data_IF_271006421880
#
_entry.id   IF_271006421880
#
_cell.length_a   1.000
_cell.length_b   1.000
_cell.length_c   1.000
_cell.angle_alpha   90.00
_cell.angle_beta   90.00
_cell.angle_gamma   90.00
#
_symmetry.space_group_name_H-M   'P 1'
#
loop_
_entity.id
_entity.type
_entity.pdbx_description
1 polymer ?
#
# COMPACT_ATOMS: atom_id res chain seq x y z
N UNK A 1 -1.48 17.06 -9.82
CA UNK A 1 -1.87 15.85 -9.26
C UNK A 1 -1.22 15.09 -7.97
N UNK A 2 -2.06 15.38 -6.60
CA UNK A 2 -2.01 15.26 -5.24
C UNK A 2 -2.06 14.03 -4.97
N UNK A 3 -1.77 12.94 -4.19
CA UNK A 3 -2.24 12.00 -3.74
C UNK A 3 -3.31 11.80 -2.37
N UNK A 4 -4.31 11.65 -2.83
CA UNK A 4 -4.92 11.84 -1.45
C UNK A 4 -4.63 10.46 -0.18
N UNK A 5 -4.89 11.13 0.92
CA UNK A 5 -4.47 10.30 2.19
C UNK A 5 -5.44 8.93 1.90
N UNK A 6 -6.52 9.26 1.89
CA UNK A 6 -7.14 7.95 1.54
C UNK A 6 -6.85 6.94 0.74
N UNK A 7 -6.31 7.28 -0.70
CA UNK A 7 -5.55 6.31 -1.56
C UNK A 7 -4.40 5.63 -0.84
N UNK A 8 -3.55 6.58 0.22
CA UNK A 8 -2.07 5.94 0.18
C UNK A 8 -2.58 5.40 1.39
N UNK A 9 -3.70 5.47 1.89
CA UNK A 9 -4.02 4.20 2.96
C UNK A 9 -4.14 3.23 2.75
N UNK A 10 -4.73 2.85 1.64
CA UNK A 10 -5.18 1.93 0.73
C UNK A 10 -4.28 0.60 0.18
N UNK A 11 -3.19 1.85 -0.55
CA UNK A 11 -1.45 1.48 -0.59
C UNK A 11 -0.92 0.52 0.46
N UNK A 12 -0.77 0.95 1.46
CA UNK A 12 -0.47 0.91 2.70
C UNK A 12 -0.54 -0.53 3.09
N UNK A 13 -2.34 -0.54 3.18
CA UNK A 13 -2.65 -1.77 3.80
C UNK A 13 -2.49 -2.59 3.36
N UNK A 14 -2.56 -2.49 1.29
CA UNK A 14 -2.37 -3.80 0.61
C UNK A 14 -1.12 -4.41 0.63
N UNK A 15 -0.24 -3.42 0.86
CA UNK A 15 1.47 -3.74 0.76
C UNK A 15 1.67 -5.02 2.06
N UNK A 16 1.12 -4.13 2.96
CA UNK A 16 0.75 -4.64 4.51
C UNK A 16 0.39 -6.08 4.19
N UNK A 17 -0.82 -6.60 3.88
CA UNK A 17 -1.47 -8.00 3.51
C UNK A 17 -0.35 -8.95 2.81
N UNK A 18 0.10 -8.46 1.65
CA UNK A 18 0.95 -8.73 0.39
C UNK A 18 2.15 -8.94 0.26
N UNK A 19 2.79 -7.78 1.51
CA UNK A 19 4.55 -7.77 1.17
C UNK A 19 5.05 -7.67 -0.20
N UNK A 20 4.14 -7.31 -0.96
CA UNK A 20 4.31 -6.84 -2.67
C UNK A 20 3.52 -6.28 -3.40
N UNK A 21 3.74 -5.86 -4.68
CA UNK A 21 3.02 -5.56 -5.85
C UNK A 21 3.66 -5.02 -6.72
N UNK A 22 3.21 -5.56 -8.08
CA UNK A 22 3.69 -5.66 -9.01
C UNK A 22 2.57 -4.59 -10.17
N UNK A 23 3.63 -3.78 -10.78
CA UNK A 23 3.19 -2.57 -11.42
C UNK A 23 3.39 -2.48 -13.02
N UNK A 24 2.82 -2.65 -13.96
CA UNK A 24 3.49 -2.24 -15.32
C UNK A 24 3.53 -0.82 -15.01
N UNK A 25 4.75 -0.94 -16.30
CA UNK A 25 5.57 0.54 -16.30
C UNK A 25 4.48 1.70 -17.54
N UNK A 26 3.32 1.23 -17.82
CA UNK A 26 2.36 1.91 -18.31
C UNK A 26 1.29 2.21 -17.34
N UNK A 27 1.81 3.95 -17.35
CA UNK A 27 0.79 4.55 -16.30
C UNK A 27 -0.65 5.06 -17.13
N UNK A 28 -0.96 4.46 -17.50
CA UNK A 28 -2.37 4.68 -18.33
C UNK A 28 -3.27 3.55 -17.86
N UNK A 29 -4.24 3.35 -17.62
CA UNK A 29 -5.44 2.15 -17.01
C UNK A 29 -5.55 2.19 -15.69
N UNK A 30 -6.28 1.46 -15.11
CA UNK A 30 -6.71 1.09 -13.87
C UNK A 30 -5.90 -0.04 -13.08
N UNK A 31 -5.17 -0.24 -12.18
CA UNK A 31 -4.69 -1.06 -11.36
C UNK A 31 -5.77 -2.14 -10.83
N UNK A 32 -5.81 -3.44 -11.47
CA UNK A 32 -6.91 -4.68 -10.89
C UNK A 32 -7.08 -4.48 -9.75
N UNK A 33 -6.43 -5.13 -8.64
CA UNK A 33 -6.86 -5.01 -7.30
C UNK A 33 -6.86 -3.93 -6.54
N UNK A 34 -6.50 -3.18 -6.88
CA UNK A 34 -6.17 -1.57 -6.00
C UNK A 34 -7.72 -0.45 -6.66
N UNK A 35 -8.13 -0.92 -7.97
CA UNK A 35 -8.89 0.09 -8.50
C UNK A 35 -8.73 0.93 -8.73
N UNK A 36 -7.40 1.66 -8.69
CA UNK A 36 -7.02 3.13 -8.56
C UNK A 36 -6.37 3.13 -10.06
N UNK A 37 -6.32 4.69 -10.80
CA UNK A 37 -5.37 4.54 -12.00
C UNK A 37 -3.89 4.25 -11.69
N UNK A 38 -3.11 3.49 -12.73
CA UNK A 38 -1.61 3.34 -12.21
C UNK A 38 -0.82 4.45 -11.65
N UNK A 39 -0.91 5.55 -12.49
CA UNK A 39 -0.28 6.69 -12.24
C UNK A 39 -0.20 7.19 -10.33
N UNK A 40 -1.64 6.96 -10.04
CA UNK A 40 -1.71 7.36 -8.67
C UNK A 40 -1.13 6.04 -7.78
N UNK A 41 -0.71 4.96 -8.21
CA UNK A 41 -0.27 3.75 -7.94
C UNK A 41 0.98 3.69 -7.73
N UNK A 42 1.85 4.29 -9.15
CA UNK A 42 3.40 4.79 -9.14
C UNK A 42 3.76 5.41 -8.70
N UNK A 43 2.76 7.01 -8.01
CA UNK A 43 3.15 7.90 -7.25
C UNK A 43 3.34 7.62 -6.12
N UNK A 44 2.39 6.52 -5.33
CA UNK A 44 2.60 6.36 -3.94
C UNK A 44 3.52 5.29 -3.43
N UNK A 45 4.04 4.30 -4.86
CA UNK A 45 5.47 3.58 -4.35
C UNK A 45 6.50 4.53 -5.12
N UNK A 46 6.53 5.32 -5.17
CA UNK A 46 7.84 6.43 -5.72
C UNK A 46 7.78 7.06 -4.51
N UNK A 47 7.19 7.87 -3.83
CA UNK A 47 6.86 8.20 -2.50
C UNK A 47 7.88 7.28 -0.90
N UNK A 48 7.36 5.89 -1.08
CA UNK A 48 7.85 5.27 -0.08
C UNK A 48 9.18 3.94 -0.17
N UNK A 49 9.16 4.12 -1.51
CA UNK A 49 10.63 3.57 -2.03
C UNK A 49 11.69 4.83 -1.54
N UNK A 50 11.15 6.22 -1.95
CA UNK A 50 12.04 6.54 -1.23
C UNK A 50 12.35 6.90 0.17
N UNK A 51 11.63 6.43 0.77
CA UNK A 51 11.34 6.49 2.60
C UNK A 51 12.11 5.39 3.00
N UNK A 52 12.42 4.49 2.12
CA UNK A 52 13.04 2.82 2.04
C UNK A 52 12.19 2.04 2.89
N UNK A 53 10.95 2.42 2.87
CA UNK A 53 9.94 1.09 2.75
C UNK A 53 9.74 -0.27 1.92
N UNK A 54 10.35 -0.10 0.57
CA UNK A 54 10.35 -0.75 -0.40
C UNK A 54 11.24 -1.08 -1.55
N UNK A 55 12.04 -2.04 -1.70
CA UNK A 55 13.01 -2.65 -2.40
C UNK A 55 12.40 -2.38 -4.11
N UNK A 56 13.07 -1.80 -5.05
CA UNK A 56 12.40 -1.72 -6.33
C UNK A 56 13.09 -2.51 -7.26
N UNK A 57 12.58 -3.99 -8.19
CA UNK A 57 13.12 -4.13 -8.97
C UNK A 57 12.47 -4.28 -10.37
N UNK A 58 12.97 -3.37 -11.49
CA UNK A 58 12.30 -3.30 -13.10
C UNK A 58 13.11 -4.42 -14.13
N UNK A 59 12.03 -5.01 -14.27
CA UNK A 59 12.38 -5.68 -15.49
C UNK A 59 10.97 -6.09 -16.64
N UNK A 60 11.12 -6.32 -18.12
CA UNK A 60 10.45 -6.61 -18.86
C UNK A 60 9.21 -6.27 -19.03
N UNK A 61 9.00 -4.37 -18.57
CA UNK A 61 7.91 -3.81 -18.72
C UNK A 61 7.34 -3.32 -17.47
N UNK A 62 7.41 -4.40 -16.20
CA UNK A 62 7.01 -4.48 -14.93
C UNK A 62 7.99 -4.25 -13.72
N UNK A 63 7.75 -3.15 -12.56
CA UNK A 63 8.41 -3.23 -11.92
C UNK A 63 7.67 -4.00 -10.70
N UNK A 64 8.49 -4.48 -9.64
CA UNK A 64 8.23 -5.39 -8.69
C UNK A 64 8.91 -4.58 -7.48
N UNK A 65 7.96 -4.08 -6.19
CA UNK A 65 8.08 -3.43 -5.31
C UNK A 65 7.85 -4.71 -4.31
N UNK A 66 9.31 -4.75 -3.25
CA UNK A 66 8.66 -5.80 -2.52
C UNK A 66 9.22 -5.02 -0.99
N UNK A 67 8.78 -5.07 0.25
CA UNK A 67 8.64 -4.73 0.97
C UNK A 67 9.60 -5.21 1.69
N UNK A 68 10.62 -4.11 2.59
CA UNK A 68 11.68 -4.41 3.25
C UNK A 68 11.33 -4.67 5.04
N UNK A 69 11.97 -5.69 5.42
CA UNK A 69 11.66 -5.55 6.76
C UNK A 69 11.45 -4.75 7.85
N UNK A 70 11.91 -3.34 7.73
CA UNK A 70 12.57 -1.93 8.28
C UNK A 70 10.69 -1.44 7.71
N UNK A 71 10.72 -1.50 6.18
CA UNK A 71 9.09 -1.12 6.05
C UNK A 71 8.44 -1.79 6.41
N UNK A 72 8.04 -3.35 6.51
CA UNK A 72 7.02 -3.74 7.05
C UNK A 72 6.80 -3.76 8.76
N UNK A 73 7.95 -3.04 9.54
CA UNK A 73 7.85 -2.78 11.25
C UNK A 73 6.85 -1.39 11.14
N UNK A 74 7.60 -0.59 10.34
CA UNK A 74 6.94 1.15 9.91
C UNK A 74 5.21 0.81 9.32
N UNK A 75 5.24 -0.11 8.24
CA UNK A 75 4.06 -0.13 8.16
C UNK A 75 3.16 -0.56 8.90
N UNK A 76 3.29 -1.46 9.80
CA UNK A 76 2.80 -2.21 11.22
C UNK A 76 2.32 -0.78 12.22
N UNK A 77 3.31 -0.12 12.77
CA UNK A 77 2.95 1.25 13.21
C UNK A 77 1.62 1.56 12.73
N UNK A 78 1.68 2.25 11.24
CA UNK A 78 0.81 3.28 10.25
C UNK A 78 -0.57 2.49 10.50
N UNK A 79 -0.31 1.29 10.05
CA UNK A 79 -1.75 0.24 9.56
C UNK A 79 -2.38 -0.72 10.94
N UNK A 80 -1.79 -1.20 11.08
CA UNK A 80 -2.00 -2.02 12.63
C UNK A 80 -2.61 -1.20 13.63
N UNK A 81 -2.10 -0.02 14.02
CA UNK A 81 -3.22 0.28 15.11
C UNK A 81 -4.52 0.89 14.57
N UNK A 82 -5.04 0.84 13.45
CA UNK A 82 -5.86 0.92 13.03
C UNK A 82 -6.78 -0.35 13.02
N UNK A 83 -6.50 -1.30 12.65
CA UNK A 83 -6.90 -2.32 12.67
C UNK A 83 -7.17 -2.69 14.42
N UNK A 84 -6.61 -2.43 15.16
CA UNK A 84 -7.10 -2.55 16.80
C UNK A 84 -7.75 -1.65 16.95
N UNK A 85 -8.10 -0.61 16.70
CA UNK A 85 -9.89 0.42 16.91
C UNK A 85 -10.70 -0.26 16.26
N UNK A 86 -10.76 -0.89 14.75
CA UNK A 86 -11.77 -2.04 14.54
C UNK A 86 -12.09 -2.63 14.97
N UNK A 87 -11.51 -3.51 15.41
CA UNK A 87 -11.39 -4.54 16.30
C UNK A 87 -12.54 -4.24 17.20
N UNK A 88 -11.73 -3.03 18.38
CA UNK A 88 -12.84 -2.86 19.66
C UNK A 88 -13.80 -2.74 19.12
N UNK A 89 -14.13 -1.57 18.12
CA UNK A 89 -15.90 -1.22 17.75
C UNK A 89 -16.72 -2.40 17.68
N UNK A 90 -15.95 -3.52 16.51
CA UNK A 90 -17.13 -4.16 16.53
C UNK A 90 -17.46 -5.47 17.82
N UNK A 91 -16.17 -5.55 18.55
CA UNK A 91 -16.64 -6.32 20.00
C UNK A 91 -18.02 -5.57 20.85
N UNK A 92 -17.85 -3.89 20.47
CA UNK A 92 -18.93 -3.64 21.59
C UNK A 92 -20.28 -3.71 20.75
N UNK A 93 -20.79 -3.89 19.61
CA UNK A 93 -21.92 -4.00 18.58
C UNK A 93 -22.45 -5.18 19.22
N UNK A 94 -21.70 -6.16 19.68
CA UNK A 94 -21.55 -8.07 20.00
C UNK A 94 -22.59 -8.36 21.23
N UNK A 95 -22.13 -7.27 21.60
CA UNK A 95 -22.21 -7.19 23.67
C UNK A 95 -23.80 -6.11 24.03
N UNK A 96 -23.80 -5.54 23.08
CA UNK A 96 -25.43 -4.89 23.11
C UNK A 96 -26.73 -5.58 22.71
#
# INVERSE_FOLDING_TARGET
MFLRNSQMYAIKRFLYQNKGIVVPFGKQGMHPTLRMKNCVVHKGLRTLSSKAYLEKHAAWQHAWFLVTTEGYARLRDEVGLSDATVQQENQLETKA
#
